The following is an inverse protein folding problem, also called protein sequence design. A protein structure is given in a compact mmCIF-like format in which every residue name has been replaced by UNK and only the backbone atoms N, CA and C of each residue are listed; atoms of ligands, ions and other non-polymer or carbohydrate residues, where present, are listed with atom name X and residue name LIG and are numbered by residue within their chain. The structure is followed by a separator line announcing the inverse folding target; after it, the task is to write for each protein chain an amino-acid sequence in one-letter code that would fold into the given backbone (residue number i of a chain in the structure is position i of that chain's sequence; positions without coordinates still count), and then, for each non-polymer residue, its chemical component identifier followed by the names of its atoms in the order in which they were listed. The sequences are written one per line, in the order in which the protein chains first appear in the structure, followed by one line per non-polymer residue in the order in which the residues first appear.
data_IF_959904893159
#
_entry.id   IF_959904893159
#
_cell.length_a   1.000
_cell.length_b   1.000
_cell.length_c   1.000
_cell.angle_alpha   90.00
_cell.angle_beta   90.00
_cell.angle_gamma   90.00
#
_symmetry.space_group_name_H-M   'P 1'
#
loop_
_entity.id
_entity.type
_entity.pdbx_description
1 polymer ?
#
# COMPACT_ATOMS: atom_id res chain seq x y z
N UNK A 1 16.30 36.84 26.33
CA UNK A 1 16.54 36.12 24.70
C UNK A 1 16.75 34.23 24.71
N UNK A 2 17.33 34.15 25.48
CA UNK A 2 17.51 32.58 25.95
C UNK A 2 16.56 31.53 25.96
N UNK A 3 15.55 31.63 26.55
CA UNK A 3 14.60 31.05 27.35
C UNK A 3 13.60 30.72 26.04
N UNK A 4 13.51 32.10 25.15
CA UNK A 4 12.16 31.77 24.20
C UNK A 4 13.21 31.18 22.92
N UNK A 5 14.26 30.97 22.82
CA UNK A 5 14.72 29.86 21.76
C UNK A 5 14.30 28.72 22.57
N UNK A 6 14.42 28.91 23.73
CA UNK A 6 14.67 27.17 24.12
C UNK A 6 12.75 26.60 24.08
N UNK A 7 11.70 27.65 24.04
CA UNK A 7 10.58 27.59 23.76
C UNK A 7 10.10 27.36 22.53
N UNK A 8 10.81 27.96 21.55
CA UNK A 8 10.63 28.18 20.11
C UNK A 8 11.31 26.41 19.69
N UNK A 9 12.11 25.90 20.15
CA UNK A 9 12.78 24.67 19.99
C UNK A 9 12.03 23.32 20.61
N UNK A 10 11.61 23.93 21.52
CA UNK A 10 10.76 22.51 21.76
C UNK A 10 9.09 22.24 21.59
N UNK A 11 8.81 23.36 21.10
CA UNK A 11 7.84 23.44 20.11
C UNK A 11 7.72 22.76 18.70
N UNK A 12 9.06 23.35 18.17
CA UNK A 12 9.18 22.69 17.08
C UNK A 12 9.53 21.38 17.12
N UNK A 13 9.83 21.17 18.16
CA UNK A 13 10.06 19.41 18.10
C UNK A 13 8.87 18.74 18.31
N UNK A 14 7.65 19.26 18.49
CA UNK A 14 6.06 18.66 19.22
C UNK A 14 5.68 18.90 17.83
N UNK A 15 6.06 19.29 16.96
CA UNK A 15 5.53 19.57 15.97
C UNK A 15 5.96 18.37 15.08
N UNK A 16 6.79 17.53 14.79
CA UNK A 16 7.55 16.92 14.12
C UNK A 16 7.23 15.09 14.77
N UNK A 17 6.57 15.08 15.54
CA UNK A 17 6.05 13.47 16.32
C UNK A 17 4.44 13.30 15.60
N UNK A 18 3.89 14.52 15.93
CA UNK A 18 2.72 14.37 15.24
C UNK A 18 2.63 14.07 13.43
N UNK A 19 3.91 14.73 12.62
CA UNK A 19 3.67 14.22 11.00
C UNK A 19 4.05 12.72 10.27
N UNK A 20 4.47 11.93 11.54
CA UNK A 20 3.67 10.26 10.97
C UNK A 20 2.22 10.09 11.01
N UNK A 21 1.69 10.88 9.75
CA UNK A 21 0.69 10.13 9.14
C UNK A 21 1.17 8.89 8.54
N UNK A 22 0.92 8.06 9.37
CA UNK A 22 0.43 6.45 8.45
C UNK A 22 -0.59 7.17 7.44
N UNK A 23 -0.74 7.19 6.50
CA UNK A 23 -1.20 7.41 5.37
C UNK A 23 -1.39 5.22 5.50
N UNK A 24 -2.40 5.03 6.03
CA UNK A 24 -3.35 3.64 5.99
C UNK A 24 -3.88 4.01 4.56
N UNK A 25 -2.80 3.55 3.64
CA UNK A 25 -2.95 3.50 2.59
C UNK A 25 -3.65 2.14 2.47
N UNK A 26 -4.93 1.72 3.12
CA UNK A 26 -5.66 0.19 2.61
C UNK A 26 -4.79 -0.64 2.71
N UNK A 27 -4.02 -1.23 3.69
CA UNK A 27 -3.32 -2.33 3.19
C UNK A 27 -4.08 -3.32 3.73
N UNK A 28 -4.94 -3.00 2.73
CA UNK A 28 -5.86 -4.36 2.62
C UNK A 28 -4.99 -5.33 2.11
N UNK A 29 -4.06 -6.05 3.13
CA UNK A 29 -4.29 -7.90 2.87
C UNK A 29 -4.90 -8.13 1.79
N UNK A 30 -4.37 -8.77 0.73
CA UNK A 30 -5.12 -8.35 -0.33
C UNK A 30 -6.90 -8.64 -0.69
N UNK A 31 -7.44 -7.94 -1.54
CA UNK A 31 -9.08 -8.10 -1.12
C UNK A 31 -9.52 -9.43 -1.19
N UNK A 32 -10.24 -9.77 -0.45
CA UNK A 32 -10.85 -11.05 -0.03
C UNK A 32 -12.05 -10.75 -1.25
N UNK A 33 -12.03 -11.97 -1.74
CA UNK A 33 -13.33 -13.25 -2.93
C UNK A 33 -14.41 -12.61 -2.69
N UNK A 34 -15.26 -11.85 -3.41
CA UNK A 34 -16.59 -11.89 -3.53
C UNK A 34 -17.44 -12.46 -4.20
N UNK A 35 -18.13 -13.35 -3.80
CA UNK A 35 -19.10 -14.76 -4.65
C UNK A 35 -20.37 -14.37 -5.30
N UNK A 36 -20.60 -13.10 -5.03
CA UNK A 36 -21.57 -12.40 -6.26
C UNK A 36 -20.82 -11.48 -7.05
N UNK A 37 -19.45 -11.33 -7.29
CA UNK A 37 -18.90 -10.87 -8.32
C UNK A 37 -18.42 -12.26 -9.07
N UNK A 38 -18.05 -11.77 -10.83
CA UNK A 38 -17.54 -12.55 -11.80
C UNK A 38 -15.99 -12.12 -11.11
N UNK A 39 -14.88 -13.27 -11.51
CA UNK A 39 -13.77 -13.70 -11.43
C UNK A 39 -13.02 -12.80 -13.10
N UNK A 40 -12.39 -11.87 -13.15
CA UNK A 40 -11.91 -11.51 -14.16
C UNK A 40 -10.32 -11.31 -14.67
N UNK A 41 -10.14 -11.81 -15.42
CA UNK A 41 -8.70 -12.02 -16.48
C UNK A 41 -8.31 -11.13 -17.42
N UNK A 42 -7.43 -9.89 -17.11
CA UNK A 42 -7.69 -8.95 -18.06
C UNK A 42 -6.76 -8.93 -18.71
N UNK A 43 -5.20 -9.37 -18.45
CA UNK A 43 -3.90 -9.57 -19.17
C UNK A 43 -3.21 -10.04 -18.10
N UNK A 44 -2.01 -10.93 -19.41
CA UNK A 44 -0.61 -11.68 -18.61
C UNK A 44 0.31 -11.11 -19.10
N UNK A 45 1.44 -11.57 -18.47
CA UNK A 45 2.94 -11.33 -18.86
C UNK A 45 3.69 -12.24 -18.37
N UNK A 46 4.90 -12.84 -18.99
CA UNK A 46 4.92 -11.98 -20.24
C UNK A 46 3.41 -13.16 -21.37
N UNK A 47 3.32 -12.42 -22.31
CA UNK A 47 2.68 -13.45 -23.63
C UNK A 47 2.92 -14.67 -24.06
N UNK A 48 4.28 -14.93 -24.24
CA UNK A 48 5.01 -15.91 -24.24
C UNK A 48 5.75 -16.57 -23.30
N UNK A 49 6.28 -17.71 -23.28
CA UNK A 49 7.26 -18.21 -22.51
C UNK A 49 7.96 -19.55 -22.75
N UNK A 50 8.60 -20.03 -21.83
CA UNK A 50 9.28 -21.71 -22.19
C UNK A 50 8.70 -22.35 -20.34
N UNK A 51 9.19 -23.85 -20.64
CA UNK A 51 8.93 -24.45 -19.63
C UNK A 51 9.52 -23.93 -18.18
N UNK A 52 8.63 -23.51 -16.98
CA UNK A 52 8.86 -22.84 -15.74
C UNK A 52 8.97 -21.31 -15.90
N UNK A 53 8.51 -20.56 -16.93
CA UNK A 53 8.66 -19.31 -17.00
C UNK A 53 7.37 -18.65 -16.37
N UNK A 54 7.60 -17.60 -15.30
CA UNK A 54 6.45 -17.11 -13.86
C UNK A 54 5.87 -15.94 -15.16
N UNK A 55 4.81 -16.55 -14.87
CA UNK A 55 3.51 -15.90 -15.69
C UNK A 55 2.74 -15.21 -14.68
N UNK A 56 2.43 -13.54 -14.59
CA UNK A 56 1.89 -13.02 -14.03
C UNK A 56 0.47 -12.51 -14.54
N UNK A 57 -0.76 -12.88 -13.68
CA UNK A 57 -2.18 -12.58 -14.46
C UNK A 57 -2.62 -11.69 -13.76
N UNK A 58 -3.36 -10.43 -14.10
CA UNK A 58 -4.20 -9.33 -13.64
C UNK A 58 -4.98 -10.00 -13.88
N UNK A 59 -6.12 -8.95 -13.02
CA UNK A 59 -7.36 -9.46 -13.28
C UNK A 59 -7.99 -8.41 -11.67
N UNK A 60 -9.25 -9.34 -11.28
CA UNK A 60 -10.14 -8.86 -10.28
C UNK A 60 -10.85 -9.78 -9.70
N UNK A 61 -10.65 -9.81 -8.40
CA UNK A 61 -11.97 -10.83 -7.21
C UNK A 61 -10.86 -12.04 -7.06
N UNK A 62 -9.53 -11.82 -7.52
CA UNK A 62 -9.15 -13.53 -7.34
C UNK A 62 -8.80 -13.37 -5.52
N UNK A 63 -8.94 -12.47 -4.26
CA UNK A 63 -8.66 -13.17 -2.90
C UNK A 63 -7.55 -13.38 -3.07
N UNK A 64 -6.94 -14.06 -1.87
CA UNK A 64 -5.77 -14.00 -0.97
C UNK A 64 -5.59 -15.50 -0.30
N UNK A 65 -6.19 -16.62 -0.91
CA UNK A 65 -6.01 -17.53 -0.21
C UNK A 65 -5.03 -18.26 -0.97
#
# INVERSE_FOLDING_TARGET
MRNCIFYSLVLALLFLIGSCKDSDDNKTTGATYDPNQPVTVESFMPVEGKLREKVIVKGSNFGTD
#
